data_IF_559399036104
#
_entry.id   IF_559399036104
#
_cell.length_a   1.000
_cell.length_b   1.000
_cell.length_c   1.000
_cell.angle_alpha   90.00
_cell.angle_beta   90.00
_cell.angle_gamma   90.00
#
_symmetry.space_group_name_H-M   'P 1'
#
loop_
_entity.id
_entity.type
_entity.pdbx_description
1 polymer ?
#
# COMPACT_ATOMS: atom_id res chain seq x y z
N UNK A 1 -8.99 1.18 -31.33
CA UNK A 1 -9.62 1.74 -30.01
C UNK A 1 -8.99 3.39 -30.22
N UNK A 2 -9.83 4.29 -29.39
CA UNK A 2 -8.50 5.71 -29.46
C UNK A 2 -8.13 5.06 -27.64
N UNK A 3 -6.41 5.13 -28.33
CA UNK A 3 -5.68 4.97 -27.77
C UNK A 3 -5.78 6.05 -25.99
N UNK A 4 -6.11 5.35 -25.27
CA UNK A 4 -6.24 6.28 -23.60
C UNK A 4 -5.12 6.42 -23.25
N UNK A 5 -4.39 8.04 -23.45
CA UNK A 5 -3.20 8.33 -22.50
C UNK A 5 -3.03 8.66 -21.70
N UNK A 6 -2.19 8.44 -20.89
CA UNK A 6 -1.92 8.93 -19.44
C UNK A 6 -0.67 9.22 -19.20
N UNK A 7 -0.44 9.86 -18.17
CA UNK A 7 0.41 10.34 -17.40
C UNK A 7 0.79 10.08 -15.83
N UNK A 8 1.85 9.94 -15.01
CA UNK A 8 1.80 10.09 -13.91
C UNK A 8 2.39 11.03 -13.03
N UNK A 9 2.12 11.31 -11.67
CA UNK A 9 2.90 12.08 -11.23
C UNK A 9 3.31 10.92 -9.71
N UNK A 10 4.65 11.40 -9.04
CA UNK A 10 4.99 10.53 -8.63
C UNK A 10 5.15 9.23 -8.28
N UNK A 11 5.08 8.26 -9.39
CA UNK A 11 5.24 6.59 -9.21
C UNK A 11 5.71 5.73 -8.31
N UNK A 12 6.62 6.40 -7.17
CA UNK A 12 7.07 5.93 -6.68
C UNK A 12 8.11 4.65 -7.28
N UNK A 13 7.83 3.25 -6.86
CA UNK A 13 8.20 2.24 -7.54
C UNK A 13 7.13 1.53 -8.85
N UNK A 14 6.29 2.04 -8.75
CA UNK A 14 5.32 2.35 -9.81
C UNK A 14 4.41 0.72 -9.86
N UNK A 15 3.98 0.89 -8.81
CA UNK A 15 2.71 -0.45 -8.62
C UNK A 15 1.29 0.24 -9.08
N UNK A 16 0.83 1.62 -9.26
CA UNK A 16 -0.27 2.21 -9.69
C UNK A 16 0.59 1.77 -11.27
N UNK A 17 1.10 2.73 -11.99
CA UNK A 17 1.72 2.64 -13.38
C UNK A 17 1.42 0.96 -13.64
N UNK A 18 1.97 -0.35 -13.15
CA UNK A 18 1.56 -1.43 -13.92
C UNK A 18 0.28 -2.08 -13.28
N UNK A 19 -0.08 -1.35 -12.63
CA UNK A 19 -1.71 -1.96 -12.82
C UNK A 19 -2.22 -1.27 -14.23
N UNK A 20 -1.91 0.38 -15.00
CA UNK A 20 -2.15 1.05 -15.89
C UNK A 20 -2.02 0.75 -17.02
N UNK A 21 -0.61 0.19 -16.86
CA UNK A 21 -0.03 -0.74 -18.18
C UNK A 21 -0.88 -2.04 -18.10
N UNK A 22 -1.10 -2.45 -17.12
CA UNK A 22 -2.02 -4.08 -17.18
C UNK A 22 -2.80 -3.70 -18.32
N UNK A 23 -4.16 -2.68 -17.80
CA UNK A 23 -5.14 -2.30 -18.19
C UNK A 23 -5.50 -1.70 -19.93
N UNK A 24 -4.18 -1.12 -20.23
CA UNK A 24 -4.10 -0.36 -20.93
C UNK A 24 -3.40 -1.02 -22.12
N UNK A 25 -3.24 -2.76 -22.03
CA UNK A 25 -2.44 -3.59 -22.85
C UNK A 25 -0.93 -3.34 -23.34
N UNK A 26 0.04 -2.65 -22.05
CA UNK A 26 1.05 -2.36 -22.11
C UNK A 26 1.57 -1.29 -22.49
N UNK A 27 0.94 -0.05 -22.48
CA UNK A 27 0.83 0.99 -22.61
C UNK A 27 1.69 1.95 -22.36
N UNK A 28 3.20 2.81 -22.28
CA UNK A 28 3.63 3.37 -21.38
C UNK A 28 3.25 4.73 -21.06
N UNK A 29 3.60 5.38 -19.93
CA UNK A 29 3.16 6.94 -19.89
C UNK A 29 3.33 7.60 -20.68
N UNK A 30 2.85 8.45 -20.59
CA UNK A 30 3.38 10.02 -22.48
C UNK A 30 4.18 10.54 -21.20
N UNK A 31 4.53 10.85 -20.09
CA UNK A 31 5.34 11.78 -19.18
C UNK A 31 4.98 11.21 -17.68
N UNK A 32 6.47 11.54 -17.09
CA UNK A 32 6.19 11.32 -15.64
C UNK A 32 7.09 12.08 -14.66
N UNK A 33 6.10 12.90 -14.28
CA UNK A 33 6.32 14.50 -12.98
C UNK A 33 6.53 13.66 -11.44
N UNK A 34 7.45 14.18 -11.39
CA UNK A 34 7.56 14.24 -9.57
C UNK A 34 8.13 15.32 -8.91
N UNK A 35 8.28 15.74 -7.73
CA UNK A 35 9.35 16.04 -6.81
C UNK A 35 10.66 15.54 -6.46
N UNK A 36 11.71 16.47 -6.13
CA UNK A 36 13.34 15.64 -6.20
C UNK A 36 12.98 14.76 -4.72
N UNK A 37 12.07 15.09 -3.75
CA UNK A 37 12.12 14.03 -2.37
C UNK A 37 11.74 12.69 -2.84
N UNK A 38 11.19 12.71 -4.09
CA UNK A 38 10.59 10.98 -4.26
C UNK A 38 11.37 10.74 -5.24
N UNK A 39 12.85 10.99 -5.95
CA UNK A 39 13.69 10.96 -6.79
C UNK A 39 14.02 9.45 -6.57
N UNK A 40 14.00 9.12 -5.60
CA UNK A 40 14.91 7.69 -5.23
C UNK A 40 14.18 6.55 -5.30
N UNK A 41 12.75 6.68 -5.01
CA UNK A 41 12.02 5.83 -4.91
C UNK A 41 11.78 5.76 -6.62
N UNK A 42 11.37 6.96 -7.28
CA UNK A 42 11.13 6.83 -8.55
C UNK A 42 11.95 6.40 -9.55
N UNK A 43 13.03 5.95 -9.30
CA UNK A 43 14.42 5.78 -10.05
C UNK A 43 14.40 4.46 -10.24
N UNK A 44 13.62 3.58 -9.49
CA UNK A 44 13.43 2.52 -9.90
C UNK A 44 12.21 2.15 -10.94
N UNK A 45 11.08 2.60 -10.97
CA UNK A 45 10.38 3.04 -12.10
C UNK A 45 11.16 3.57 -13.41
N UNK A 46 11.53 4.48 -13.40
CA UNK A 46 12.07 5.09 -13.91
C UNK A 46 13.11 4.31 -14.87
N UNK A 47 13.80 3.58 -14.06
CA UNK A 47 14.98 2.32 -14.85
C UNK A 47 14.23 1.36 -15.46
N UNK A 48 13.34 0.90 -14.92
CA UNK A 48 12.20 0.11 -15.71
C UNK A 48 11.96 0.65 -17.08
N UNK A 49 10.92 2.10 -17.11
CA UNK A 49 10.93 2.33 -18.67
C UNK A 49 12.03 2.69 -19.44
N UNK A 50 12.91 2.63 -18.90
CA UNK A 50 14.26 3.25 -19.79
C UNK A 50 14.26 1.97 -20.42
N UNK A 51 14.39 0.73 -19.64
CA UNK A 51 14.38 -1.03 -20.36
C UNK A 51 13.84 -1.44 -21.20
N UNK A 52 12.44 -0.42 -20.91
CA UNK A 52 11.48 -0.73 -22.37
C UNK A 52 11.51 0.07 -23.35
N UNK A 53 12.75 1.05 -23.84
CA UNK A 53 12.83 1.87 -24.19
C UNK A 53 12.05 3.05 -24.29
N UNK A 54 11.64 3.49 -23.08
CA UNK A 54 10.35 4.42 -23.46
C UNK A 54 10.98 5.96 -23.16
N UNK A 55 10.47 6.68 -24.35
CA UNK A 55 10.76 7.81 -24.79
C UNK A 55 10.11 9.28 -24.35
N UNK A 56 9.45 8.98 -23.22
CA UNK A 56 8.82 9.56 -22.87
C UNK A 56 9.55 10.80 -21.66
N UNK A 57 9.01 11.96 -20.89
CA UNK A 57 9.82 13.08 -20.11
C UNK A 57 9.54 12.95 -18.57
N UNK A 58 10.17 12.61 -18.02
CA UNK A 58 10.88 12.67 -16.04
C UNK A 58 11.22 14.12 -15.94
N UNK A 59 10.26 14.77 -15.11
CA UNK A 59 10.35 15.77 -14.50
C UNK A 59 10.09 16.34 -13.62
N UNK A 60 11.31 16.86 -12.36
CA UNK A 60 10.90 17.46 -11.19
C UNK A 60 10.27 18.63 -10.97
N UNK A 61 8.92 18.99 -10.70
CA UNK A 61 8.12 19.88 -11.01
C UNK A 61 9.02 21.00 -9.20
N UNK A 62 9.41 20.83 -8.89
CA UNK A 62 10.34 21.62 -7.74
C UNK A 62 11.69 21.47 -7.57
N UNK A 63 12.54 21.74 -9.50
CA UNK A 63 13.76 21.65 -9.51
C UNK A 63 14.07 22.98 -10.45
N UNK A 64 14.83 24.29 -9.67
CA UNK A 64 15.11 25.18 -10.23
C UNK A 64 15.62 24.75 -11.55
N UNK A 65 14.37 25.90 -12.48
CA UNK A 65 14.49 25.95 -14.05
C UNK A 65 13.07 25.51 -14.61
N UNK A 66 12.49 24.43 -13.67
CA UNK A 66 11.24 23.86 -13.95
C UNK A 66 9.96 24.96 -13.64
N UNK A 67 9.99 26.06 -13.11
CA UNK A 67 8.76 26.64 -12.58
C UNK A 67 7.81 26.93 -13.78
N UNK A 68 6.52 26.42 -13.93
CA UNK A 68 5.83 26.53 -14.84
C UNK A 68 5.81 25.48 -16.02
N UNK A 69 6.51 24.58 -15.75
CA UNK A 69 6.93 23.55 -16.69
C UNK A 69 5.25 23.24 -16.85
N UNK A 70 5.13 23.01 -18.58
CA UNK A 70 3.65 22.59 -19.11
C UNK A 70 3.78 20.98 -19.75
N UNK A 71 3.31 20.19 -18.60
CA UNK A 71 3.34 18.62 -19.76
C UNK A 71 2.30 18.71 -20.66
N UNK A 72 2.60 17.53 -21.46
CA UNK A 72 1.69 17.41 -22.58
C UNK A 72 0.56 16.91 -21.96
N UNK A 73 -0.65 17.64 -22.89
CA UNK A 73 -2.42 16.76 -22.19
C UNK A 73 -2.51 15.46 -22.51
N UNK A 74 -3.30 14.54 -21.53
CA UNK A 74 -3.41 13.33 -21.41
C UNK A 74 -4.66 13.48 -21.11
N UNK A 75 -5.27 11.85 -21.25
CA UNK A 75 -6.82 11.58 -20.45
C UNK A 75 -6.99 11.15 -19.11
N UNK A 76 -5.89 10.69 -19.22
CA UNK A 76 -5.61 10.03 -17.57
C UNK A 76 -4.36 10.74 -16.43
N UNK A 77 -4.72 11.45 -15.70
CA UNK A 77 -3.58 11.16 -14.74
C UNK A 77 -3.26 10.54 -13.27
N UNK A 78 -2.34 9.94 -13.05
CA UNK A 78 -2.34 9.17 -12.14
C UNK A 78 -1.29 9.85 -11.08
N UNK A 79 -2.30 9.67 -9.67
CA UNK A 79 -0.81 9.62 -8.40
C UNK A 79 -0.38 9.34 -7.23
N UNK A 80 0.73 8.62 -6.68
CA UNK A 80 0.83 7.80 -5.34
C UNK A 80 1.31 9.25 -4.63
N UNK A 81 0.05 10.48 -3.70
CA UNK A 81 0.80 10.94 -2.64
C UNK A 81 0.89 10.20 -1.44
N UNK A 82 2.08 11.55 -0.87
CA UNK A 82 2.36 10.95 0.73
C UNK A 82 1.26 10.50 1.63
N UNK A 83 0.99 9.25 2.27
CA UNK A 83 -0.13 9.00 3.01
C UNK A 83 -0.01 9.22 4.63
N UNK A 84 1.32 9.78 4.81
CA UNK A 84 1.64 10.10 6.62
C UNK A 84 0.82 11.07 7.10
N UNK A 85 0.46 11.75 6.61
CA UNK A 85 -0.74 12.75 7.03
C UNK A 85 -2.19 11.58 7.27
N UNK A 86 -2.31 10.87 6.83
CA UNK A 86 -3.53 10.04 7.18
C UNK A 86 -3.05 8.80 7.76
N UNK A 87 -2.06 8.33 7.70
CA UNK A 87 -2.36 7.01 8.02
C UNK A 87 -2.25 6.85 9.53
N UNK A 88 -3.02 5.51 9.88
CA UNK A 88 -2.92 5.58 11.19
C UNK A 88 -2.15 5.03 12.11
N UNK A 89 -0.88 4.19 11.49
CA UNK A 89 0.22 4.17 11.96
C UNK A 89 1.08 4.92 12.09
N UNK A 90 1.25 6.13 11.96
CA UNK A 90 1.97 7.89 12.09
C UNK A 90 1.34 8.25 13.24
N UNK A 91 2.46 8.28 14.07
CA UNK A 91 2.17 8.63 15.53
C UNK A 91 1.83 10.48 15.60
N UNK A 92 2.21 11.25 14.32
CA UNK A 92 2.00 12.59 13.77
C UNK A 92 0.69 12.65 12.71
N UNK A 93 -0.03 11.50 12.47
CA UNK A 93 -1.07 11.82 11.61
C UNK A 93 -2.41 12.34 11.85
N UNK A 94 -2.63 13.56 11.25
CA UNK A 94 -3.67 14.66 11.35
C UNK A 94 -3.96 14.94 9.88
N UNK A 95 -5.24 15.46 9.84
CA UNK A 95 -5.97 16.25 9.08
C UNK A 95 -5.21 17.59 8.69
N UNK A 96 -4.74 18.11 9.73
CA UNK A 96 -3.93 19.41 9.26
C UNK A 96 -2.46 19.17 8.97
N UNK A 97 -2.26 18.02 8.90
CA UNK A 97 -0.64 17.77 8.87
C UNK A 97 -0.22 18.58 7.23
N UNK A 98 1.01 18.80 7.80
CA UNK A 98 1.60 19.51 5.86
C UNK A 98 1.86 18.60 5.19
N UNK A 99 1.98 17.46 5.35
CA UNK A 99 1.71 16.22 4.42
C UNK A 99 1.04 15.90 3.56
N UNK A 100 -0.61 16.58 3.91
CA UNK A 100 -1.45 16.41 3.00
C UNK A 100 -1.59 17.74 2.12
N UNK A 101 -0.77 18.95 1.43
CA UNK A 101 -0.28 19.64 0.89
C UNK A 101 -0.16 19.17 -0.28
N UNK A 102 0.86 18.24 0.05
CA UNK A 102 1.06 17.17 -1.65
C UNK A 102 0.11 17.20 -2.22
N UNK A 103 -0.81 16.66 -1.34
CA UNK A 103 -2.43 16.09 -2.11
C UNK A 103 -3.04 16.94 -2.95
N UNK A 104 -2.88 18.31 -2.31
CA UNK A 104 -3.79 19.52 -2.55
C UNK A 104 -2.84 20.17 -3.60
N UNK A 105 -1.37 20.16 -3.39
CA UNK A 105 -0.67 21.20 -4.91
C UNK A 105 -0.71 20.08 -5.64
N UNK A 106 -0.87 18.82 -5.63
CA UNK A 106 -0.65 18.23 -6.88
C UNK A 106 -2.31 18.00 -8.00
N UNK A 107 -2.84 18.16 -6.66
CA UNK A 107 -4.61 18.22 -7.10
C UNK A 107 -4.78 19.33 -8.35
N UNK A 108 -4.59 20.77 -7.47
CA UNK A 108 -4.63 21.74 -8.06
C UNK A 108 -3.61 22.41 -9.56
N UNK A 109 -2.94 21.69 -9.43
CA UNK A 109 -1.99 21.95 -10.29
C UNK A 109 -2.45 20.99 -12.13
N UNK A 110 -2.87 19.31 -11.88
CA UNK A 110 -3.40 19.10 -12.08
C UNK A 110 -4.35 18.88 -13.06
N UNK A 111 -5.64 19.35 -12.22
CA UNK A 111 -6.72 19.89 -12.72
C UNK A 111 -6.98 20.99 -13.26
N UNK A 112 -5.85 22.29 -12.83
CA UNK A 112 -5.41 23.91 -13.35
C UNK A 112 -5.04 23.93 -14.69
N UNK A 113 -4.26 22.83 -14.67
CA UNK A 113 -3.10 22.96 -15.58
C UNK A 113 -3.38 21.60 -16.93
N UNK A 114 -3.10 20.82 -16.43
CA UNK A 114 -2.85 19.50 -17.23
C UNK A 114 -4.70 19.08 -17.68
N UNK A 115 -5.30 19.53 -16.88
CA UNK A 115 -6.70 19.50 -17.40
C UNK A 115 -7.26 17.95 -18.37
N UNK A 116 -6.98 16.79 -17.30
CA UNK A 116 -7.30 15.38 -17.89
C UNK A 116 -8.67 15.29 -17.85
N UNK A 117 -9.12 14.18 -18.28
CA UNK A 117 -10.95 13.92 -18.16
C UNK A 117 -10.96 13.11 -16.99
N UNK A 118 -9.71 12.35 -16.84
CA UNK A 118 -9.81 11.60 -15.23
C UNK A 118 -8.26 12.03 -14.83
N UNK A 119 -8.83 12.20 -13.31
CA UNK A 119 -6.92 12.38 -12.49
C UNK A 119 -7.65 11.35 -11.46
N UNK A 120 -6.86 10.67 -10.55
CA UNK A 120 -7.23 9.71 -9.78
C UNK A 120 -6.00 9.42 -9.33
N UNK A 121 -5.59 9.33 -7.82
CA UNK A 121 -4.81 8.70 -6.79
C UNK A 121 -5.34 8.18 -5.68
N UNK A 122 -4.33 7.15 -4.99
CA UNK A 122 -4.46 6.17 -3.70
C UNK A 122 -3.66 7.24 -2.15
N UNK A 123 -4.65 6.86 -1.20
CA UNK A 123 -4.08 7.17 -0.15
C UNK A 123 -4.67 6.76 1.39
N UNK A 124 -4.23 6.86 2.40
CA UNK A 124 -4.45 5.80 3.56
C UNK A 124 -5.83 5.77 3.85
N UNK A 125 -6.60 4.88 4.44
CA UNK A 125 -8.18 4.60 4.53
C UNK A 125 -8.96 5.44 5.58
N UNK A 126 -8.19 6.45 6.13
CA UNK A 126 -8.50 7.56 6.56
C UNK A 126 -9.14 8.85 6.22
N UNK A 127 -8.56 9.04 4.61
CA UNK A 127 -9.73 9.92 3.92
C UNK A 127 -10.65 9.50 3.81
N UNK A 128 -11.35 8.14 3.74
CA UNK A 128 -13.02 7.67 3.72
C UNK A 128 -13.38 8.32 4.85
N UNK A 129 -12.70 8.43 6.18
CA UNK A 129 -13.30 8.38 7.64
C UNK A 129 -13.47 9.59 7.98
N UNK A 130 -14.34 9.95 8.83
CA UNK A 130 -14.59 11.40 9.52
C UNK A 130 -13.00 11.65 9.53
N UNK A 131 -12.19 11.11 10.43
CA UNK A 131 -10.67 11.81 10.68
C UNK A 131 -10.24 12.43 9.55
N UNK A 132 -10.45 11.84 8.13
CA UNK A 132 -9.89 12.84 7.02
C UNK A 132 -11.08 13.66 6.43
N UNK A 133 -12.22 13.97 6.65
CA UNK A 133 -12.98 14.45 6.23
C UNK A 133 -12.94 15.81 5.78
N UNK A 134 -11.97 16.60 6.72
CA UNK A 134 -11.70 17.76 6.05
C UNK A 134 -10.25 18.21 4.80
N UNK A 135 -9.63 16.58 4.98
CA UNK A 135 -9.17 16.61 3.62
C UNK A 135 -9.44 16.03 2.35
N UNK A 136 -10.51 15.28 2.46
CA UNK A 136 -11.70 14.96 1.22
C UNK A 136 -12.72 16.26 0.99
N UNK A 137 -12.72 17.12 2.33
CA UNK A 137 -13.51 18.29 1.40
C UNK A 137 -12.42 19.35 0.84
N UNK A 138 -11.73 19.26 1.39
CA UNK A 138 -10.45 20.43 0.75
C UNK A 138 -10.34 19.60 -1.44
N UNK A 139 -9.95 18.38 -0.80
CA UNK A 139 -10.20 18.17 -2.44
C UNK A 139 -11.65 18.34 -2.93
N UNK A 140 -12.52 18.19 -2.78
CA UNK A 140 -13.80 18.74 -3.54
C UNK A 140 -13.72 19.48 -4.22
N UNK A 141 -13.53 20.52 -2.26
CA UNK A 141 -13.58 22.21 -2.98
C UNK A 141 -12.17 22.36 -4.36
N UNK A 142 -11.54 21.95 -4.08
CA UNK A 142 -10.33 21.69 -5.19
C UNK A 142 -11.36 21.53 -6.74
N UNK A 143 -11.74 20.06 -6.56
CA UNK A 143 -12.40 19.88 -8.12
C UNK A 143 -13.25 20.32 -8.44
N UNK A 144 -14.22 20.73 -7.61
CA UNK A 144 -15.37 21.37 -8.04
C UNK A 144 -14.88 23.28 -8.57
N UNK A 145 -13.76 23.97 -8.06
CA UNK A 145 -13.36 25.14 -8.67
C UNK A 145 -13.19 24.67 -9.93
N UNK A 146 -12.03 23.91 -9.88
CA UNK A 146 -11.81 23.22 -11.64
C UNK A 146 -12.94 22.62 -12.38
N UNK A 147 -13.90 22.62 -12.22
CA UNK A 147 -14.86 21.79 -13.02
C UNK A 147 -15.06 20.40 -12.94
N UNK A 148 -14.63 19.60 -12.27
CA UNK A 148 -14.51 18.20 -11.87
C UNK A 148 -15.81 18.00 -10.45
N UNK A 149 -15.73 16.61 -10.51
CA UNK A 149 -16.74 16.16 -9.53
C UNK A 149 -15.47 14.74 -8.74
N UNK A 150 -15.77 14.72 -7.64
CA UNK A 150 -14.74 13.77 -6.89
C UNK A 150 -15.86 12.39 -6.68
N UNK A 151 -15.18 11.34 -6.88
CA UNK A 151 -15.32 9.99 -6.21
C UNK A 151 -14.33 9.38 -5.13
N UNK A 152 -14.92 9.34 -3.86
CA UNK A 152 -14.06 8.51 -3.18
C UNK A 152 -14.13 7.25 -3.28
N UNK A 153 -13.85 6.44 -3.25
CA UNK A 153 -13.68 5.02 -2.98
C UNK A 153 -12.47 4.25 -2.38
N UNK A 154 -13.75 3.40 -1.57
CA UNK A 154 -12.75 2.69 -0.01
C UNK A 154 -12.79 1.15 -0.71
N UNK A 155 -11.63 0.55 -0.69
CA UNK A 155 -11.23 -0.99 -0.56
C UNK A 155 -10.34 -1.33 0.15
N UNK A 156 -10.17 -2.96 -0.32
CA UNK A 156 -9.30 -3.77 0.15
C UNK A 156 -8.68 -4.61 -0.90
N UNK A 157 -7.15 -4.86 -0.45
CA UNK A 157 -6.42 -5.31 -1.63
C UNK A 157 -6.82 -7.23 -1.79
N UNK A 158 -7.67 -7.35 -0.38
CA UNK A 158 -8.58 -9.11 -0.77
C UNK A 158 -9.39 -9.19 -1.43
N UNK A 159 -10.28 -7.96 -1.94
CA UNK A 159 -11.41 -7.46 -2.56
C UNK A 159 -11.03 -7.79 -3.80
N UNK A 160 -10.20 -7.48 -4.13
CA UNK A 160 -9.25 -7.61 -5.65
C UNK A 160 -8.51 -8.69 -5.61
N UNK A 161 -8.43 -10.14 -5.32
CA UNK A 161 -8.06 -11.39 -5.09
C UNK A 161 -6.58 -11.61 -4.76
N UNK A 162 -5.79 -10.28 -3.39
CA UNK A 162 -4.69 -10.50 -3.29
C UNK A 162 -5.08 -11.03 -1.60
N UNK A 163 -3.98 -11.63 -1.58
CA UNK A 163 -3.36 -12.63 0.35
C UNK A 163 -3.61 -11.47 0.92
N UNK A 164 -3.45 -10.19 0.71
CA UNK A 164 -2.87 -8.95 1.53
C UNK A 164 -4.01 -8.28 1.88
N UNK A 165 -4.27 -7.88 3.07
CA UNK A 165 -5.08 -6.98 3.99
C UNK A 165 -4.98 -5.24 4.26
N UNK A 166 -5.22 -4.95 2.85
CA UNK A 166 -4.67 -3.53 2.25
C UNK A 166 -5.58 -2.56 2.04
N UNK A 167 -6.31 -2.01 3.19
CA UNK A 167 -7.35 -1.46 2.67
C UNK A 167 -6.87 0.06 2.23
N UNK A 168 -7.25 0.41 1.27
CA UNK A 168 -7.26 2.12 0.93
C UNK A 168 -8.34 2.31 0.68
N UNK A 169 -8.58 4.06 -0.01
CA UNK A 169 -8.84 5.06 -0.39
C UNK A 169 -8.46 5.65 -1.90
N UNK A 170 -9.24 5.41 -2.74
CA UNK A 170 -8.98 5.75 -4.60
C UNK A 170 -9.49 7.30 -4.19
N UNK A 171 -9.54 8.33 -4.54
CA UNK A 171 -9.95 9.32 -5.18
C UNK A 171 -9.62 9.91 -6.76
N UNK A 172 -11.00 9.60 -7.36
CA UNK A 172 -11.31 10.25 -8.96
C UNK A 172 -12.00 11.67 -8.82
N UNK A 173 -11.02 12.53 -9.43
CA UNK A 173 -11.79 13.32 -10.33
C UNK A 173 -12.15 13.08 -11.67
N UNK A 174 -13.57 13.68 -11.93
CA UNK A 174 -13.92 13.07 -13.52
C UNK A 174 -14.35 14.50 -13.63
N UNK A 175 -13.91 15.11 -14.99
CA UNK A 175 -14.29 16.42 -15.49
C UNK A 175 -15.76 16.54 -15.54
N UNK A 176 -16.67 17.38 -15.34
CA UNK A 176 -17.75 18.18 -14.85
C UNK A 176 -18.25 18.02 -13.65
N UNK A 177 -19.53 18.59 -13.10
CA UNK A 177 -20.39 18.89 -11.63
C UNK A 177 -21.30 18.14 -11.80
N UNK A 178 -21.99 17.88 -13.06
CA UNK A 178 -23.46 17.90 -13.08
C UNK A 178 -23.67 16.18 -12.87
N UNK A 179 -22.30 15.51 -12.53
CA UNK A 179 -22.42 14.35 -12.34
C UNK A 179 -21.36 13.59 -11.98
N UNK A 180 -21.50 12.55 -11.16
CA UNK A 180 -20.40 11.53 -10.79
C UNK A 180 -20.59 10.25 -11.35
N UNK A 181 -19.28 9.46 -11.33
CA UNK A 181 -19.54 7.99 -11.91
C UNK A 181 -20.10 7.06 -10.45
N UNK A 182 -20.75 6.03 -10.55
CA UNK A 182 -20.78 5.15 -9.87
C UNK A 182 -19.70 3.95 -10.32
N UNK A 183 -18.72 3.73 -9.88
CA UNK A 183 -17.96 2.61 -10.18
C UNK A 183 -18.79 1.14 -9.56
N UNK A 184 -18.19 -0.09 -10.17
CA UNK A 184 -18.64 -1.34 -9.79
C UNK A 184 -17.97 -1.50 -8.28
N UNK A 185 -19.27 -2.57 -7.60
CA UNK A 185 -18.19 -3.21 -6.88
C UNK A 185 -17.31 -4.35 -7.15
N UNK A 186 -16.21 -4.71 -6.62
CA UNK A 186 -15.08 -6.07 -6.86
C UNK A 186 -15.13 -7.08 -5.80
N UNK A 187 -15.11 -8.40 -6.21
CA UNK A 187 -14.86 -9.01 -4.86
C UNK A 187 -14.39 -10.31 -6.19
N UNK A 188 -13.13 -10.02 -6.18
CA UNK A 188 -12.19 -11.46 -6.75
C UNK A 188 -12.28 -12.66 -5.70
N UNK A 189 -11.74 -13.91 -6.04
CA UNK A 189 -11.52 -15.65 -5.40
C UNK A 189 -10.27 -14.41 -4.91
N UNK A 190 -9.87 -15.17 -3.66
CA UNK A 190 -8.48 -14.81 -2.79
C UNK A 190 -7.80 -15.51 -3.66
N UNK A 191 -6.45 -15.59 -3.77
CA UNK A 191 -5.51 -16.01 -4.03
C UNK A 191 -4.62 -16.92 -2.79
N UNK A 192 -3.61 -17.54 -3.19
CA UNK A 192 -3.40 -18.56 -1.83
C UNK A 192 -1.88 -17.94 -1.87
N UNK A 193 -1.97 -17.49 -0.50
CA UNK A 193 -0.22 -17.05 -0.07
C UNK A 193 0.80 -18.01 -0.30
N UNK A 194 0.68 -19.51 -0.33
CA UNK A 194 1.14 -20.26 -0.18
C UNK A 194 2.10 -20.34 -1.88
N UNK A 195 0.92 -20.23 -2.64
CA UNK A 195 1.65 -20.40 -3.85
C UNK A 195 2.72 -19.35 -4.12
N UNK A 196 2.57 -17.89 -3.66
CA UNK A 196 3.61 -17.30 -3.98
C UNK A 196 4.95 -17.84 -3.04
N UNK A 197 4.68 -18.43 -1.90
CA UNK A 197 5.75 -18.31 -1.15
C UNK A 197 6.48 -19.87 -1.48
N UNK A 198 5.84 -20.45 -1.71
CA UNK A 198 6.27 -22.15 -2.66
C UNK A 198 6.78 -21.50 -3.87
N UNK A 199 6.83 -20.71 -4.99
CA UNK A 199 7.59 -20.56 -5.99
C UNK A 199 8.50 -20.75 -6.02
N UNK A 200 9.24 -21.11 -7.00
CA UNK A 200 10.87 -20.61 -7.22
C UNK A 200 10.94 -19.86 -8.03
N UNK A 201 12.43 -18.92 -7.38
CA UNK A 201 13.20 -17.84 -7.72
C UNK A 201 14.25 -18.11 -7.91
N UNK A 202 14.75 -17.85 -9.24
CA UNK A 202 15.72 -18.49 -10.43
C UNK A 202 16.90 -17.47 -8.95
N UNK A 203 18.15 -18.70 -9.22
CA UNK A 203 18.97 -18.38 -8.80
C UNK A 203 20.02 -17.30 -8.92
N UNK A 204 19.77 -17.00 -10.47
CA UNK A 204 20.41 -15.45 -11.24
C UNK A 204 19.23 -14.46 -10.90
N UNK A 205 18.33 -14.61 -10.38
CA UNK A 205 17.26 -13.37 -10.24
C UNK A 205 17.63 -12.04 -9.46
N UNK A 206 18.75 -11.09 -9.69
CA UNK A 206 18.84 -10.00 -9.24
C UNK A 206 18.30 -9.88 -7.74
N UNK A 207 16.57 -10.37 -7.64
CA UNK A 207 15.77 -10.04 -6.55
C UNK A 207 16.03 -10.94 -5.76
N UNK A 208 16.29 -12.28 -5.94
CA UNK A 208 16.57 -13.18 -5.17
C UNK A 208 17.28 -12.71 -3.96
N UNK A 209 17.31 -12.15 -3.43
CA UNK A 209 17.75 -11.40 -2.12
C UNK A 209 16.95 -11.65 -0.92
N UNK A 210 17.78 -12.03 0.17
CA UNK A 210 17.43 -12.12 1.85
C UNK A 210 16.82 -10.42 1.75
N UNK A 211 15.74 -10.12 2.57
CA UNK A 211 15.41 -8.96 3.02
C UNK A 211 16.35 -8.46 4.22
N UNK A 212 15.73 -9.50 5.44
CA UNK A 212 16.81 -9.92 6.37
C UNK A 212 17.67 -11.27 6.08
N UNK A 213 18.74 -11.38 6.66
CA UNK A 213 20.01 -12.34 6.25
C UNK A 213 19.64 -13.11 7.70
N UNK A 214 19.69 -13.08 8.32
CA UNK A 214 19.19 -13.78 10.28
C UNK A 214 18.60 -15.20 9.34
N UNK A 215 18.99 -15.75 10.44
CA UNK A 215 18.18 -17.06 10.69
C UNK A 215 16.68 -16.59 11.18
N UNK A 216 15.50 -17.21 10.83
CA UNK A 216 14.60 -16.69 12.12
C UNK A 216 14.30 -17.79 12.78
N UNK A 217 14.88 -18.84 12.99
CA UNK A 217 14.98 -19.88 14.19
C UNK A 217 16.19 -18.71 15.46
N UNK A 218 16.89 -18.01 15.07
CA UNK A 218 17.67 -17.12 16.11
C UNK A 218 17.33 -16.66 16.91
N UNK A 219 15.70 -16.31 16.49
CA UNK A 219 15.00 -14.96 17.17
C UNK A 219 14.33 -15.52 17.99
N UNK A 220 14.35 -15.88 19.88
CA UNK A 220 13.93 -17.03 20.69
C UNK A 220 12.48 -16.87 20.15
N UNK A 221 11.67 -15.56 20.41
CA UNK A 221 10.37 -15.45 20.23
C UNK A 221 9.72 -16.84 19.22
N UNK A 222 10.27 -16.91 17.93
CA UNK A 222 9.89 -18.19 17.05
C UNK A 222 9.87 -18.98 17.52
N UNK A 223 11.57 -19.71 17.74
CA UNK A 223 12.42 -20.54 18.61
C UNK A 223 11.32 -21.34 19.23
N UNK A 224 10.99 -20.47 20.46
CA UNK A 224 9.54 -20.46 21.40
C UNK A 224 8.18 -21.10 21.25
N UNK A 225 7.96 -20.40 20.25
CA UNK A 225 6.72 -20.46 19.26
C UNK A 225 6.50 -22.16 18.58
N UNK A 226 7.68 -22.22 17.81
CA UNK A 226 8.03 -23.55 17.29
C UNK A 226 8.39 -24.82 18.43
N UNK A 227 8.62 -24.94 19.58
CA UNK A 227 9.24 -25.48 20.24
C UNK A 227 7.95 -25.92 21.07
N UNK A 228 7.34 -25.11 21.50
CA UNK A 228 5.89 -25.11 22.25
C UNK A 228 4.57 -26.24 21.60
N UNK A 229 4.90 -25.53 20.00
CA UNK A 229 4.27 -26.87 19.04
C UNK A 229 3.95 -27.97 19.18
N UNK A 230 5.42 -28.56 19.64
CA UNK A 230 5.99 -29.80 19.23
C UNK A 230 6.69 -29.82 18.12
N UNK A 231 6.95 -29.25 17.36
CA UNK A 231 7.53 -28.89 16.07
C UNK A 231 9.12 -28.72 16.01
N UNK A 232 9.76 -29.60 15.08
CA UNK A 232 10.96 -29.10 14.72
C UNK A 232 11.63 -28.35 14.13
N UNK A 233 10.97 -27.48 12.75
CA UNK A 233 10.98 -27.06 11.71
C UNK A 233 9.74 -26.34 11.83
N UNK A 234 9.95 -24.97 11.00
CA UNK A 234 9.05 -23.90 10.96
C UNK A 234 8.33 -24.29 9.96
N UNK A 235 8.74 -25.11 8.65
CA UNK A 235 7.19 -26.11 8.26
C UNK A 235 6.43 -26.89 8.71
N UNK A 236 6.83 -27.77 10.09
CA UNK A 236 6.13 -28.53 10.21
C UNK A 236 5.45 -27.49 11.84
N UNK A 237 5.61 -26.41 11.88
CA UNK A 237 4.52 -25.40 12.53
C UNK A 237 4.07 -24.92 12.19
N UNK A 238 4.37 -24.31 10.60
CA UNK A 238 3.16 -23.65 9.54
C UNK A 238 2.31 -24.79 9.35
N UNK A 239 2.03 -26.42 9.33
CA UNK A 239 1.09 -27.31 9.11
C UNK A 239 0.43 -26.73 10.37
N UNK A 240 0.59 -26.51 11.65
CA UNK A 240 -0.11 -26.68 12.63
C UNK A 240 -0.83 -24.95 12.96
N UNK A 241 -0.50 -24.33 12.73
CA UNK A 241 -1.28 -23.22 12.61
C UNK A 241 -2.50 -22.84 11.34
N UNK A 242 -3.43 -22.34 11.94
CA UNK A 242 -4.74 -22.00 11.17
C UNK A 242 -4.68 -20.55 10.45
N UNK A 243 -4.27 -19.55 10.43
CA UNK A 243 -4.29 -18.11 10.24
C UNK A 243 -2.91 -17.16 10.48
N UNK A 244 -2.60 -16.52 9.76
CA UNK A 244 -1.40 -15.35 9.64
C UNK A 244 -1.22 -15.09 11.22
N UNK A 245 -0.15 -16.05 11.87
CA UNK A 245 0.40 -15.74 12.95
C UNK A 245 1.28 -14.56 12.94
N UNK A 246 1.67 -13.68 14.24
CA UNK A 246 2.41 -12.88 14.22
C UNK A 246 3.43 -13.64 16.03
N UNK A 247 4.97 -14.71 15.37
CA UNK A 247 5.42 -15.09 16.14
C UNK A 247 5.72 -14.23 17.76
N UNK A 248 5.00 -13.40 17.97
CA UNK A 248 5.33 -12.84 18.66
C UNK A 248 4.35 -12.50 20.29
N UNK A 249 4.85 -12.73 20.92
CA UNK A 249 4.01 -13.03 22.62
C UNK A 249 3.05 -11.73 23.00
N UNK A 250 2.71 -11.63 23.05
CA UNK A 250 1.12 -10.49 23.65
C UNK A 250 0.01 -10.88 24.52
N UNK A 251 -0.39 -9.70 25.24
CA UNK A 251 -1.18 -10.28 26.13
C UNK A 251 -2.99 -10.60 25.76
N UNK A 252 -2.98 -11.14 24.13
CA UNK A 252 -4.37 -10.72 23.88
C UNK A 252 -4.32 -12.65 23.18
N UNK A 253 -2.76 -12.68 22.81
CA UNK A 253 -2.69 -14.50 22.24
C UNK A 253 -1.58 -15.27 23.19
N UNK A 254 -0.92 -14.85 24.43
CA UNK A 254 -0.37 -15.89 24.94
C UNK A 254 -1.08 -16.62 26.54
N UNK A 255 -1.29 -17.60 26.56
CA UNK A 255 -1.14 -18.04 28.07
C UNK A 255 -0.79 -18.58 28.69
N UNK A 256 1.24 -18.56 28.09
CA UNK A 256 2.13 -18.49 29.18
C UNK A 256 2.41 -17.88 30.07
N UNK A 257 2.86 -18.01 31.13
CA UNK A 257 3.82 -17.12 32.18
C UNK A 257 4.91 -16.49 31.19
N UNK A 258 5.37 -15.76 31.60
CA UNK A 258 6.16 -15.28 30.28
C UNK A 258 7.80 -15.00 31.43
N UNK A 259 7.73 -15.32 32.19
CA UNK A 259 8.74 -15.57 33.22
C UNK A 259 9.10 -17.30 32.93
N UNK A 260 8.34 -17.60 32.57
CA UNK A 260 8.55 -19.58 32.19
C UNK A 260 9.21 -19.46 30.39
N UNK A 261 8.69 -18.57 29.93
CA UNK A 261 9.79 -17.83 28.33
C UNK A 261 10.74 -17.86 28.45
N UNK A 262 11.02 -16.20 29.49
CA UNK A 262 12.42 -16.04 30.05
C UNK A 262 13.45 -17.29 30.13
N UNK A 263 12.69 -17.98 31.63
CA UNK A 263 13.43 -19.51 31.84
C UNK A 263 13.89 -20.51 30.50
N UNK A 264 12.79 -20.65 29.94
CA UNK A 264 13.63 -21.43 28.40
C UNK A 264 14.00 -20.70 27.78
N UNK A 265 14.11 -19.39 27.26
CA UNK A 265 15.05 -19.18 26.34
C UNK A 265 16.57 -19.14 26.95
N UNK A 266 16.89 -18.90 27.74
CA UNK A 266 18.11 -19.12 29.07
C UNK A 266 18.65 -20.70 29.30
N UNK A 267 17.65 -21.70 29.13
CA UNK A 267 18.19 -22.73 29.02
C UNK A 267 18.54 -23.06 28.17
N UNK A 268 17.94 -22.46 26.83
CA UNK A 268 18.53 -22.53 25.12
C UNK A 268 19.79 -21.96 24.66
N UNK A 269 20.13 -21.01 25.65
CA UNK A 269 21.36 -20.05 25.43
C UNK A 269 21.42 -18.65 25.01
N UNK A 270 20.17 -18.24 24.97
CA UNK A 270 19.87 -16.95 24.33
C UNK A 270 20.15 -15.67 24.55
N UNK A 271 20.40 -15.00 23.63
CA UNK A 271 21.39 -13.74 24.98
C UNK A 271 20.65 -13.51 25.98
N UNK A 272 20.69 -12.61 26.99
CA UNK A 272 19.91 -12.52 28.17
C UNK A 272 19.29 -11.49 28.10
N UNK A 273 19.01 -10.56 27.03
CA UNK A 273 18.31 -9.01 26.82
C UNK A 273 17.07 -9.58 26.62
N UNK A 274 16.60 -10.74 25.72
CA UNK A 274 15.50 -11.17 25.19
C UNK A 274 14.61 -12.21 26.80
N UNK A 275 15.45 -12.81 27.95
CA UNK A 275 15.10 -13.26 28.78
C UNK A 275 14.44 -12.15 29.63
N UNK A 276 15.32 -10.87 29.87
CA UNK A 276 15.32 -9.97 30.64
C UNK A 276 14.00 -8.79 29.93
N UNK A 277 13.68 -9.10 28.78
CA UNK A 277 12.39 -8.20 28.09
C UNK A 277 11.10 -9.22 28.50
N UNK A 278 11.55 -10.55 28.36
CA UNK A 278 9.96 -11.26 28.72
C UNK A 278 9.66 -11.44 30.40
N UNK A 279 10.70 -10.71 31.04
CA UNK A 279 10.45 -10.72 32.11
C UNK A 279 9.89 -9.16 33.06
N UNK A 280 10.39 -8.42 32.01
CA UNK A 280 9.63 -6.99 32.06
C UNK A 280 8.00 -7.02 31.45
N UNK A 281 8.10 -7.79 30.41
CA UNK A 281 6.40 -7.84 29.99
C UNK A 281 5.86 -8.42 30.96
N UNK A 282 5.97 -9.87 31.44
CA UNK A 282 5.25 -10.37 32.83
C UNK A 282 5.00 -9.42 33.70
N UNK A 283 6.01 -8.19 34.35
CA UNK A 283 5.48 -7.01 35.15
C UNK A 283 4.24 -6.54 34.84
N UNK A 284 4.07 -6.07 33.19
CA UNK A 284 3.25 -5.58 32.81
C UNK A 284 1.84 -6.00 32.61
N UNK A 285 2.12 -7.33 32.76
CA UNK A 285 0.87 -7.72 32.58
C UNK A 285 0.15 -8.32 34.03
N UNK A 286 1.18 -8.41 35.49
CA UNK A 286 1.44 -8.28 36.56
C UNK A 286 0.44 -6.92 37.32
N UNK A 287 0.81 -6.14 36.52
CA UNK A 287 0.46 -4.47 36.47
C UNK A 287 -1.23 -3.51 36.36
N UNK A 288 -1.94 -5.08 35.57
CA UNK A 288 -2.89 -5.20 34.65
C UNK A 288 -2.57 -4.44 33.31
N UNK A 289 -1.53 -4.14 32.68
CA UNK A 289 -1.03 -3.65 31.47
C UNK A 289 -1.06 -4.63 30.49
N UNK A 290 -2.03 -4.51 29.29
CA UNK A 290 -1.34 -5.19 27.67
C UNK A 290 -0.09 -4.69 27.58
N UNK A 291 0.51 -5.78 26.56
CA UNK A 291 1.87 -5.48 26.43
C UNK A 291 1.69 -5.90 24.46
N UNK A 292 2.65 -5.52 23.90
CA UNK A 292 2.86 -6.24 22.50
C UNK A 292 4.44 -5.76 22.13
N UNK A 293 4.74 -7.02 21.22
CA UNK A 293 6.32 -7.34 21.03
C UNK A 293 6.41 -7.21 20.01
N UNK A 294 7.21 -6.42 19.54
CA UNK A 294 7.81 -6.82 17.65
C UNK A 294 8.49 -7.94 17.11
N UNK A 295 7.87 -9.20 16.30
CA UNK A 295 8.22 -10.19 16.19
C UNK A 295 8.03 -10.18 14.44
N UNK A 296 8.20 -11.82 14.40
CA UNK A 296 8.16 -11.79 12.82
C UNK A 296 6.87 -12.50 12.59
N UNK A 297 6.17 -12.20 11.50
CA UNK A 297 4.99 -12.59 11.15
C UNK A 297 4.85 -13.93 10.12
N UNK A 298 4.34 -14.98 10.46
CA UNK A 298 4.64 -16.26 9.21
C UNK A 298 2.80 -16.02 8.63
N UNK A 299 3.18 -15.85 7.23
CA UNK A 299 2.04 -15.81 6.68
C UNK A 299 1.18 -17.06 6.45
N UNK A 300 -0.25 -17.10 6.82
CA UNK A 300 -1.15 -18.24 6.24
C UNK A 300 -2.29 -17.75 5.93
N UNK A 301 -2.99 -17.85 4.60
CA UNK A 301 -4.09 -17.59 4.30
C UNK A 301 -3.99 -16.43 3.78
N UNK A 302 -3.63 -15.80 4.66
CA UNK A 302 -3.73 -14.31 4.03
C UNK A 302 -2.46 -13.23 5.18
N UNK A 303 -2.17 -12.16 4.39
CA UNK A 303 -0.78 -11.25 5.00
C UNK A 303 -1.47 -9.91 5.61
N UNK A 304 -1.12 -9.34 6.93
CA UNK A 304 -1.55 -8.31 7.07
C UNK A 304 -0.83 -6.81 6.13
N UNK A 305 -1.42 -6.06 6.41
CA UNK A 305 -0.85 -4.75 5.12
C UNK A 305 0.80 -4.75 5.42
N UNK A 306 1.18 -4.76 4.12
CA UNK A 306 2.99 -4.79 4.47
C UNK A 306 3.27 -3.15 4.67
N UNK A 307 4.10 -2.81 5.36
CA UNK A 307 4.27 -1.28 6.36
C UNK A 307 5.69 -1.70 6.64
N UNK A 308 6.09 0.15 6.05
CA UNK A 308 7.27 0.61 6.49
C UNK A 308 8.57 -1.12 6.64
N UNK A 309 9.16 -1.71 7.60
CA UNK A 309 10.15 -2.50 8.15
C UNK A 309 9.38 -3.90 7.40
N UNK A 310 7.94 -3.69 7.82
CA UNK A 310 7.72 -5.25 7.85
C UNK A 310 8.37 -6.38 7.15
N UNK A 311 8.61 -6.27 5.57
CA UNK A 311 9.11 -7.05 5.22
C UNK A 311 10.40 -8.07 5.80
N UNK A 312 10.76 -7.30 6.15
CA UNK A 312 12.19 -7.48 7.51
C UNK A 312 11.73 -8.86 8.55
N UNK A 313 10.59 -8.71 8.58
CA UNK A 313 10.08 -9.78 9.88
C UNK A 313 8.82 -10.98 9.16
N UNK A 314 8.68 -10.72 8.12
CA UNK A 314 7.74 -11.97 7.58
C UNK A 314 9.01 -12.94 6.76
N UNK A 315 8.50 -14.24 7.24
CA UNK A 315 9.23 -15.71 7.47
C UNK A 315 8.47 -16.32 6.08
N UNK A 316 9.65 -16.49 5.29
CA UNK A 316 9.34 -18.20 4.65
C UNK A 316 9.01 -19.61 5.29
N UNK A 317 8.29 -19.59 5.11
CA UNK A 317 8.26 -20.95 6.40
C UNK A 317 8.70 -22.37 5.51
N UNK A 318 8.26 -22.13 4.08
CA UNK A 318 8.51 -23.86 3.13
C UNK A 318 10.08 -23.11 2.80
N UNK A 319 10.70 -22.06 2.77
CA UNK A 319 12.04 -22.01 3.01
C UNK A 319 13.01 -21.69 3.66
N UNK A 320 12.55 -21.82 5.31
CA UNK A 320 12.88 -21.61 6.80
C UNK A 320 13.73 -20.20 6.83
N UNK A 321 13.57 -19.19 5.96
CA UNK A 321 13.84 -17.79 6.14
C UNK A 321 13.19 -16.82 5.80
N UNK A 322 13.63 -15.52 5.78
CA UNK A 322 12.57 -14.34 5.97
C UNK A 322 12.94 -14.49 4.05
N UNK A 323 11.36 -13.57 4.15
CA UNK A 323 11.21 -13.29 2.79
C UNK A 323 12.90 -12.43 1.45
N UNK A 324 12.35 -13.16 0.73
CA UNK A 324 13.30 -12.26 -0.31
C UNK A 324 12.77 -11.03 -0.88
N UNK A 325 13.26 -10.36 -1.58
CA UNK A 325 12.95 -9.30 -2.35
C UNK A 325 11.93 -9.52 -3.67
N UNK A 326 11.98 -10.76 -4.06
CA UNK A 326 11.56 -11.09 -5.19
C UNK A 326 9.96 -11.81 -4.80
N UNK A 327 10.17 -12.26 -3.18
CA UNK A 327 8.58 -12.73 -2.64
C UNK A 327 7.94 -11.40 -1.86
N UNK A 328 8.63 -10.21 -1.74
CA UNK A 328 7.67 -9.11 -1.32
C UNK A 328 7.51 -8.61 -2.83
N UNK A 329 8.26 -8.45 -3.46
CA UNK A 329 7.32 -7.77 -4.87
C UNK A 329 6.08 -8.36 -5.73
N UNK A 330 6.39 -9.76 -5.61
CA UNK A 330 5.55 -10.71 -6.58
C UNK A 330 4.10 -10.66 -4.77
N UNK A 331 4.58 -10.58 -3.64
CA UNK A 331 3.28 -10.31 -3.04
C UNK A 331 2.59 -8.83 -3.16
N UNK A 332 3.31 -8.08 -3.87
CA UNK A 332 2.50 -6.80 -4.62
C UNK A 332 1.93 -6.58 -5.65
N UNK A 333 2.25 -7.76 -6.46
CA UNK A 333 2.18 -8.72 -7.97
C UNK A 333 2.77 -7.66 -9.36
N UNK A 334 3.92 -7.02 -8.59
CA UNK A 334 5.02 -6.33 -9.06
C UNK A 334 5.21 -7.22 -10.80
N UNK A 335 5.80 -6.78 -11.56
CA UNK A 335 6.15 -7.62 -12.64
C UNK A 335 7.64 -8.70 -12.33
N UNK A 336 7.77 -9.89 -13.00
CA UNK A 336 8.94 -10.38 -12.12
C UNK A 336 10.35 -9.84 -12.74
N UNK A 337 9.84 -9.09 -14.07
CA UNK A 337 11.01 -8.73 -15.13
C UNK A 337 11.31 -6.97 -13.90
N UNK A 338 10.51 -6.78 -13.48
CA UNK A 338 11.05 -5.97 -12.61
C UNK A 338 12.00 -5.76 -11.64
N UNK A 339 12.89 -4.78 -11.47
CA UNK A 339 14.05 -5.08 -10.18
C UNK A 339 14.26 -3.82 -9.56
N UNK A 340 14.48 -3.81 -8.22
CA UNK A 340 14.97 -2.60 -7.63
C UNK A 340 16.27 -2.59 -7.96
N UNK A 341 16.63 -1.21 -8.34
CA UNK A 341 18.07 -0.61 -8.49
C UNK A 341 18.87 -0.11 -7.00
N UNK A 342 19.93 -0.22 -7.10
CA UNK A 342 20.85 0.58 -5.59
C UNK A 342 22.12 -0.43 -5.63
N UNK A 343 23.16 -0.15 -4.96
CA UNK A 343 23.92 -0.92 -4.18
C UNK A 343 23.40 -2.08 -2.91
N UNK A 344 22.49 -1.94 -2.84
CA UNK A 344 22.23 -2.32 -1.60
C UNK A 344 20.64 -2.32 -1.69
N UNK A 345 19.89 -3.28 -2.52
CA UNK A 345 18.77 -4.16 -2.77
C UNK A 345 17.99 -4.26 -1.20
N UNK A 346 18.44 -5.17 -0.34
CA UNK A 346 18.08 -5.10 0.63
C UNK A 346 17.87 -4.22 1.83
N UNK A 347 18.45 -2.82 1.71
CA UNK A 347 18.44 -1.74 2.22
C UNK A 347 16.65 -1.37 2.86
N UNK A 348 16.55 -1.11 4.43
CA UNK A 348 15.20 -0.86 4.81
C UNK A 348 14.31 0.13 4.08
N UNK A 349 15.38 1.03 3.29
CA UNK A 349 14.42 2.24 2.43
C UNK A 349 13.85 1.27 1.44
N UNK A 350 14.99 0.46 0.81
CA UNK A 350 14.08 -0.76 -0.82
C UNK A 350 12.88 -1.91 -0.02
N UNK A 351 12.31 -1.85 1.20
CA UNK A 351 11.77 -2.53 1.55
C UNK A 351 10.21 -1.39 1.91
N UNK A 352 10.85 -0.05 2.33
CA UNK A 352 9.41 0.89 2.84
C UNK A 352 9.06 1.03 1.73
N UNK A 353 9.65 1.01 0.39
CA UNK A 353 9.43 2.00 -0.60
C UNK A 353 8.40 0.49 -0.99
N UNK A 354 8.95 -0.64 -1.33
CA UNK A 354 7.84 -1.66 -1.43
C UNK A 354 6.47 -1.44 -0.55
N UNK A 355 6.62 -1.76 0.35
CA UNK A 355 5.14 -1.03 1.59
C UNK A 355 4.29 -0.14 0.93
N UNK A 356 5.03 0.97 0.55
CA UNK A 356 4.59 2.54 0.25
C UNK A 356 3.59 2.11 -1.11
N UNK A 357 4.10 1.28 -1.86
CA UNK A 357 3.42 0.94 -3.05
C UNK A 357 1.99 0.71 -3.35
N UNK A 358 1.43 0.74 -4.42
CA UNK A 358 0.37 0.24 -4.35
C UNK A 358 0.32 -0.80 -5.38
N UNK A 359 -0.38 -2.03 -4.74
CA UNK A 359 -0.56 -3.62 -5.48
C UNK A 359 -1.07 -3.55 -6.89
N UNK A 360 -0.77 -3.77 -7.80
CA UNK A 360 -0.73 -3.85 -9.09
C UNK A 360 -1.74 -4.19 -9.38
N UNK A 361 -2.13 -5.07 -9.01
CA UNK A 361 -3.95 -5.96 -9.28
C UNK A 361 -4.91 -4.72 -8.84
N UNK A 362 -5.15 -4.70 -8.01
CA UNK A 362 -6.11 -2.87 -7.22
C UNK A 362 -5.80 -1.86 -8.27
N UNK A 363 -4.54 -1.50 -8.44
CA UNK A 363 -4.28 -0.42 -9.56
C UNK A 363 -5.06 -0.75 -10.78
N UNK A 364 -4.63 -2.18 -11.65
CA UNK A 364 -5.39 -2.30 -12.69
C UNK A 364 -6.89 -2.18 -12.61
N UNK A 365 -7.57 -3.04 -11.76
CA UNK A 365 -9.32 -2.80 -11.44
C UNK A 365 -9.71 -1.36 -11.35
N UNK A 366 -8.50 -0.37 -10.38
CA UNK A 366 -8.87 1.11 -10.23
C UNK A 366 -8.97 1.76 -11.70
N UNK A 367 -7.87 1.39 -12.82
CA UNK A 367 -8.03 1.91 -14.27
C UNK A 367 -8.86 1.48 -14.81
N UNK A 368 -9.29 0.15 -14.79
CA UNK A 368 -10.43 -0.79 -15.58
C UNK A 368 -12.02 0.53 -14.84
N UNK A 369 -11.88 0.89 -14.12
CA UNK A 369 -12.81 1.61 -13.56
C UNK A 369 -13.20 2.85 -14.59
N UNK A 370 -11.79 3.71 -14.78
CA UNK A 370 -11.78 4.78 -15.33
C UNK A 370 -11.41 4.43 -16.99
N UNK A 371 -11.41 3.18 -17.88
CA UNK A 371 -11.09 3.00 -19.47
C UNK A 371 -12.97 2.88 -19.32
N UNK A 372 -13.56 2.08 -18.39
CA UNK A 372 -15.10 1.79 -18.44
C UNK A 372 -15.95 3.12 -18.30
N UNK A 373 -15.48 4.25 -17.70
CA UNK A 373 -16.11 5.52 -17.50
C UNK A 373 -15.65 6.61 -18.74
N UNK A 374 -14.86 6.50 -19.39
CA UNK A 374 -14.56 6.80 -20.17
C UNK A 374 -14.86 6.47 -21.61
N UNK A 375 -15.35 5.12 -21.82
CA UNK A 375 -16.13 3.99 -22.36
C UNK A 375 -17.74 4.91 -22.75
N UNK A 376 -18.14 5.39 -21.77
CA UNK A 376 -19.52 5.85 -21.31
C UNK A 376 -20.44 4.65 -20.87
N UNK A 377 -19.57 3.34 -20.01
CA UNK A 377 -20.14 2.50 -19.78
C UNK A 377 -20.57 2.00 -18.40
N UNK A 378 -20.08 3.18 -17.53
CA UNK A 378 -20.30 3.59 -16.06
C UNK A 378 -21.72 4.36 -16.23
N UNK A 379 -22.30 3.84 -14.68
CA UNK A 379 -23.41 4.33 -14.34
C UNK A 379 -23.06 6.15 -13.51
N UNK A 380 -23.86 6.71 -13.47
CA UNK A 380 -23.79 8.16 -13.26
C UNK A 380 -25.27 8.34 -11.93
N UNK A 381 -24.29 9.24 -11.06
CA UNK A 381 -25.52 9.94 -10.37
C UNK A 381 -25.34 11.67 -10.45
N UNK A 382 -26.58 12.12 -10.29
CA UNK A 382 -26.78 13.60 -10.17
C UNK A 382 -26.12 14.32 -8.28
N UNK A 383 -25.02 14.12 -8.67
CA UNK A 383 -24.34 14.71 -8.16
C UNK A 383 -22.53 14.74 -7.98
N UNK A 384 -21.86 15.74 -7.75
CA UNK A 384 -21.25 16.14 -8.15
C UNK A 384 -19.77 15.59 -7.02
N UNK A 385 -20.79 14.27 -5.71
CA UNK A 385 -19.38 14.10 -4.97
C UNK A 385 -20.03 12.93 -4.38
N UNK A 386 -19.12 11.98 -4.61
CA UNK A 386 -19.70 10.20 -4.14
C UNK A 386 -19.21 9.82 -2.98
N UNK A 387 -19.02 9.04 -2.39
CA UNK A 387 -18.30 8.04 -1.92
C UNK A 387 -19.18 6.55 -1.53
N UNK A 388 -17.75 5.75 -2.09
CA UNK A 388 -18.50 4.03 -2.40
C UNK A 388 -17.30 3.23 -1.47
N UNK A 389 -17.88 2.69 -0.58
CA UNK A 389 -17.39 1.70 0.42
C UNK A 389 -17.21 -0.15 -0.47
N UNK A 390 -16.44 -0.37 -1.09
CA UNK A 390 -16.54 -1.44 -1.90
C UNK A 390 -16.65 -2.86 -0.39
N UNK A 391 -15.66 -2.63 0.45
CA UNK A 391 -16.06 -3.63 1.88
C UNK A 391 -17.55 -3.58 2.18
N UNK A 392 -18.49 -2.96 2.03
CA UNK A 392 -19.38 -3.13 2.66
C UNK A 392 -20.74 -2.70 1.08
N UNK A 393 -20.48 -2.80 0.19
CA UNK A 393 -21.09 -2.71 -1.33
C UNK A 393 -21.58 -1.19 -1.03
N UNK A 394 -21.61 -0.23 -0.39
CA UNK A 394 -22.62 1.03 0.11
C UNK A 394 -21.63 1.86 -0.76
N UNK A 395 -22.92 2.93 -1.29
CA UNK A 395 -22.21 4.17 -1.49
C UNK A 395 -23.38 5.07 -0.97
N UNK A 396 -23.22 6.57 -0.73
CA UNK A 396 -23.32 7.67 -0.31
C UNK A 396 -23.45 8.66 -1.22
N UNK A 397 -24.19 9.31 -1.61
CA UNK A 397 -24.40 10.36 -2.63
C UNK A 397 -24.46 11.60 -2.19
N UNK A 398 -23.57 12.56 -1.79
CA UNK A 398 -23.39 13.79 -0.78
C UNK A 398 -23.53 15.08 -1.69
N UNK A 399 -24.76 15.71 -1.04
CA UNK A 399 -24.84 16.64 -2.14
C UNK A 399 -24.53 17.91 -1.43
N UNK A 400 -25.05 19.18 -2.93
CA UNK A 400 -23.94 20.01 -2.79
C UNK A 400 -24.28 20.89 -1.80
N UNK A 401 -24.89 20.66 -0.95
CA UNK A 401 -25.18 21.73 0.63
C UNK A 401 -24.11 21.03 1.54
N UNK A 402 -22.96 21.24 1.61
CA UNK A 402 -21.74 20.88 3.02
C UNK A 402 -21.84 21.69 3.63
N UNK A 403 -22.70 23.12 4.02
CA UNK A 403 -23.32 23.71 5.01
C UNK A 403 -24.58 23.22 5.88
N UNK A 404 -25.49 21.82 5.64
CA UNK A 404 -26.17 21.47 6.16
C UNK A 404 -25.04 20.07 7.00
N UNK A 405 -24.08 19.62 6.69
CA UNK A 405 -23.47 18.56 6.93
C UNK A 405 -23.01 18.91 8.59
N UNK A 406 -22.67 20.34 8.85
CA UNK A 406 -21.83 20.75 10.10
C UNK A 406 -23.30 20.32 11.20
N UNK A 407 -24.42 20.59 10.89
CA UNK A 407 -26.00 20.08 11.67
C UNK A 407 -25.74 18.72 12.22
N UNK A 408 -25.12 17.91 11.50
CA UNK A 408 -25.57 16.61 11.83
C UNK A 408 -24.86 15.58 12.67
N UNK A 409 -23.41 16.34 12.96
CA UNK A 409 -21.93 15.57 13.45
C UNK A 409 -22.04 16.46 15.32
N UNK A 410 -22.85 16.57 15.75
CA UNK A 410 -22.65 17.12 17.46
C UNK A 410 -22.68 15.78 18.12
#
# INVERSE_FOLDING_TARGET
MNDITYGSIVPLIGGENFGIMKSLEGQLPEWVLSYTDFAKNDAHFINHLKDKDWKGEYVFLNEEGNEGYKAKTVDVVNTVCPCAGLSSLSVSSSADSAVNEWMYTTSEYVLSEIKPKVFWGENAPRLYTKAGEKVANRLYEIGKQHGYSLNLYYTESRLHGLAQKRPRTFYFFTKGTDSAPLFRYIRRPLENIEDILKADISPDDPMNRLINSDNPMDNPWVAYCVHKSGSKTLAEYYEKIEKTTNCIVSSDNISDNLNEVADWMEQQGFDQKFADRARAMQEKVDGGKGYWAHGVTMPKGEIPSLIGAMPHSLINPFKEQFLTLRDALRIMKMPDDFNMIGDNPQSPGNANAICQNVPVTTAADMMDFVVEYLKGMTDTVSSDYVRQNNSSMKHEIVNEDLVELDQFFV
#
